data_IF_897050178796
#
_entry.id   IF_897050178796
#
_cell.length_a   1.000
_cell.length_b   1.000
_cell.length_c   1.000
_cell.angle_alpha   90.00
_cell.angle_beta   90.00
_cell.angle_gamma   90.00
#
_symmetry.space_group_name_H-M   'P 1'
#
loop_
_entity.id
_entity.type
_entity.pdbx_description
1 polymer ?
#
# COMPACT_ATOMS: atom_id res chain seq x y z
N UNK A 1 6.39 18.45 15.31
CA UNK A 1 7.79 18.00 14.30
C UNK A 1 7.94 16.47 14.19
N UNK A 2 7.94 15.85 13.39
CA UNK A 2 7.44 16.07 11.91
C UNK A 2 6.53 14.90 11.50
N UNK A 3 5.36 15.34 11.51
CA UNK A 3 4.17 14.43 11.04
C UNK A 3 4.38 14.29 9.30
N UNK A 4 5.75 14.14 8.44
CA UNK A 4 6.02 14.03 7.39
C UNK A 4 5.17 13.05 7.03
N UNK A 5 4.38 13.38 5.76
CA UNK A 5 3.59 12.14 5.47
C UNK A 5 4.30 11.68 4.55
N UNK A 6 3.76 10.10 4.93
CA UNK A 6 4.31 9.22 4.60
C UNK A 6 4.33 9.67 2.94
N UNK A 7 5.15 9.07 2.05
CA UNK A 7 5.16 9.12 0.56
C UNK A 7 5.34 7.97 0.21
N UNK A 8 4.80 7.43 -0.98
CA UNK A 8 5.19 6.37 -1.43
C UNK A 8 5.28 6.25 -3.10
N UNK A 9 5.95 5.70 -3.48
CA UNK A 9 6.54 6.02 -5.19
C UNK A 9 6.36 4.94 -5.89
N UNK A 10 5.61 4.59 -7.24
CA UNK A 10 5.74 3.38 -7.95
C UNK A 10 6.74 3.16 -7.88
N UNK A 11 6.52 1.29 -7.57
CA UNK A 11 8.10 0.67 -7.52
C UNK A 11 8.39 0.47 -5.82
N UNK A 12 7.67 1.01 -4.80
CA UNK A 12 8.32 1.16 -3.32
C UNK A 12 7.71 -0.41 -3.25
N UNK A 13 8.28 -1.20 -2.47
CA UNK A 13 7.58 -2.61 -1.72
C UNK A 13 7.08 -2.09 -0.26
N UNK A 14 5.55 -2.27 -0.11
CA UNK A 14 5.29 -2.20 0.97
C UNK A 14 4.19 -3.36 1.80
N UNK A 15 3.90 -2.90 2.65
CA UNK A 15 2.85 -3.93 3.50
C UNK A 15 1.65 -3.88 3.32
N UNK A 16 0.80 -4.33 2.20
CA UNK A 16 -0.88 -3.90 2.47
C UNK A 16 -1.16 -4.52 3.69
N UNK A 17 -2.28 -3.90 4.70
CA UNK A 17 -3.18 -4.54 5.34
C UNK A 17 -3.90 -5.35 5.00
N UNK A 18 -3.89 -6.45 5.04
CA UNK A 18 -5.53 -7.63 4.88
C UNK A 18 -5.99 -8.17 5.55
N UNK A 19 -7.75 -7.34 5.09
CA UNK A 19 -8.31 -7.91 6.44
C UNK A 19 -9.13 -9.35 6.31
N UNK A 20 -8.70 -10.22 5.20
CA UNK A 20 -9.35 -11.30 5.06
C UNK A 20 -8.16 -12.45 4.85
N UNK A 21 -7.98 -12.96 5.94
CA UNK A 21 -6.96 -14.12 6.17
C UNK A 21 -6.36 -14.06 7.46
N UNK A 22 -5.48 -15.04 7.83
CA UNK A 22 -4.37 -15.00 8.75
C UNK A 22 -3.83 -14.41 8.90
N UNK A 23 -2.65 -14.00 7.80
CA UNK A 23 -2.06 -13.12 7.94
C UNK A 23 -2.22 -11.49 7.54
N UNK A 24 -1.80 -10.46 8.57
CA UNK A 24 -2.32 -8.78 8.58
C UNK A 24 -1.92 -8.43 7.72
N UNK A 25 -0.85 -8.62 7.10
CA UNK A 25 0.10 -7.79 6.20
C UNK A 25 0.81 -8.55 5.29
N UNK A 26 0.30 -8.31 4.05
CA UNK A 26 0.77 -9.27 2.95
C UNK A 26 1.88 -8.03 1.74
N UNK A 27 2.91 -8.34 1.54
CA UNK A 27 4.15 -7.26 1.29
C UNK A 27 3.15 -7.51 -0.13
N UNK A 28 3.37 -6.27 -0.72
CA UNK A 28 2.68 -5.70 -2.25
C UNK A 28 4.06 -4.64 -2.91
N UNK A 29 4.02 -4.07 -4.09
CA UNK A 29 4.48 -3.25 -4.55
C UNK A 29 3.48 -2.12 -4.78
N UNK A 30 3.73 -0.83 -4.62
CA UNK A 30 2.64 0.49 -4.96
C UNK A 30 2.99 0.66 -6.66
N UNK A 31 2.04 0.59 -7.41
CA UNK A 31 1.80 0.61 -8.76
C UNK A 31 1.50 2.10 -8.79
N UNK A 32 0.78 2.76 -8.28
CA UNK A 32 0.32 4.50 -8.57
C UNK A 32 -0.05 4.79 -6.96
N UNK A 33 -0.26 6.30 -7.01
CA UNK A 33 -1.07 7.06 -6.92
C UNK A 33 -2.36 7.70 -7.13
N UNK A 34 -3.05 7.19 -6.49
CA UNK A 34 -4.90 7.53 -6.77
C UNK A 34 -5.02 8.68 -6.37
N UNK A 35 -4.63 9.34 -5.49
CA UNK A 35 -5.16 10.60 -4.79
C UNK A 35 -3.98 10.85 -3.38
N UNK A 36 -4.20 11.85 -2.77
CA UNK A 36 -3.13 12.42 -1.57
C UNK A 36 -2.54 11.63 -1.09
N UNK A 37 -3.37 10.35 0.18
CA UNK A 37 -3.58 9.51 0.79
C UNK A 37 -3.68 8.00 -0.09
N UNK A 38 -4.29 8.06 -1.18
CA UNK A 38 -4.67 6.92 -1.63
C UNK A 38 -3.83 6.53 -2.58
N UNK A 39 -3.16 5.55 -2.50
CA UNK A 39 -2.20 4.15 -3.39
C UNK A 39 -2.67 2.83 -3.60
N UNK A 40 -2.33 2.71 -5.03
CA UNK A 40 -2.68 1.53 -5.16
C UNK A 40 -1.78 0.35 -5.60
N UNK A 41 -1.28 -0.46 -5.02
CA UNK A 41 -0.37 -1.55 -4.84
C UNK A 41 -0.52 -2.82 -5.72
N UNK A 42 -0.27 -3.56 -5.96
CA UNK A 42 -0.01 -4.76 -6.75
C UNK A 42 0.47 -6.17 -5.82
N UNK A 43 -0.19 -6.72 -5.26
CA UNK A 43 0.13 -8.46 -4.93
C UNK A 43 0.97 -8.81 -5.87
N UNK A 44 2.26 -9.73 -5.53
CA UNK A 44 2.95 -10.92 -6.40
C UNK A 44 1.78 -11.44 -6.77
N UNK A 45 0.76 -11.97 -6.19
CA UNK A 45 -0.34 -12.42 -7.40
C UNK A 45 -1.14 -11.93 -8.12
N UNK A 46 -0.57 -10.96 -8.38
CA UNK A 46 -1.03 -10.15 -9.73
C UNK A 46 -2.56 -9.15 -9.26
N UNK A 47 -3.04 -9.19 -7.95
CA UNK A 47 -4.58 -8.26 -7.82
C UNK A 47 -4.07 -6.77 -7.57
N UNK A 48 -4.47 -5.99 -7.64
CA UNK A 48 -4.45 -4.60 -7.27
C UNK A 48 -5.36 -4.39 -6.01
N UNK A 49 -4.62 -3.83 -5.35
CA UNK A 49 -5.47 -2.95 -3.92
C UNK A 49 -5.29 -1.72 -3.66
N UNK A 50 -6.22 -1.07 -3.32
CA UNK A 50 -6.38 0.49 -3.10
C UNK A 50 -6.55 0.82 -1.89
N UNK A 51 -5.30 1.21 -1.14
CA UNK A 51 -5.40 1.04 0.29
C UNK A 51 -5.22 2.97 0.53
N UNK A 52 -5.29 3.01 1.90
CA UNK A 52 -5.09 4.49 2.54
C UNK A 52 -3.51 4.24 2.78
N UNK A 53 -2.75 5.40 3.20
CA UNK A 53 -1.66 5.40 3.26
C UNK A 53 -1.28 4.68 5.10
N UNK A 54 -2.13 5.08 5.24
CA UNK A 54 -2.35 4.56 6.75
C UNK A 54 -2.59 2.73 7.02
N UNK A 55 -2.64 1.96 5.96
CA UNK A 55 -2.77 1.24 6.04
C UNK A 55 -2.02 0.20 5.17
N UNK A 56 -0.74 0.84 4.44
CA UNK A 56 0.72 0.74 3.72
C UNK A 56 1.56 0.53 4.74
#
# INVERSE_FOLDING_TARGET
CANAPRSFVPGNQVFARNYVGDIPWVPTTVVGVTGPRSYQVALEDGRLWRRHIDQL
#
